data_IF_993022446483
#
_entry.id   IF_993022446483
#
_cell.length_a   1.000
_cell.length_b   1.000
_cell.length_c   1.000
_cell.angle_alpha   90.00
_cell.angle_beta   90.00
_cell.angle_gamma   90.00
#
_symmetry.space_group_name_H-M   'P 1'
#
loop_
_entity.id
_entity.type
_entity.pdbx_description
1 polymer ?
#
# COMPACT_ATOMS: atom_id res chain seq x y z
N UNK A 1 -4.47 -15.43 -1.22
CA UNK A 1 -5.03 -13.65 -0.87
C UNK A 1 -4.24 -13.02 -0.54
N UNK A 2 -4.65 -11.70 -0.04
CA UNK A 2 -3.92 -10.54 -0.09
C UNK A 2 -2.55 -11.03 0.77
N UNK A 3 -2.97 -11.58 2.28
CA UNK A 3 -1.90 -11.74 3.12
C UNK A 3 -1.03 -12.65 2.76
N UNK A 4 -1.59 -13.73 2.11
CA UNK A 4 -0.46 -14.75 1.56
C UNK A 4 0.60 -14.27 0.29
N UNK A 5 0.05 -13.38 -0.24
CA UNK A 5 1.08 -12.78 -0.98
C UNK A 5 2.08 -11.38 -0.46
N UNK A 6 1.86 -11.46 0.50
CA UNK A 6 2.32 -10.42 1.60
C UNK A 6 2.37 -9.17 1.39
N UNK A 7 0.82 -8.79 1.51
CA UNK A 7 -0.14 -7.75 1.56
C UNK A 7 -0.21 -6.91 3.34
N UNK A 8 0.53 -7.06 3.99
CA UNK A 8 0.85 -6.58 5.38
C UNK A 8 2.15 -5.86 5.38
N UNK A 9 2.56 -4.88 6.22
CA UNK A 9 3.43 -4.48 6.71
C UNK A 9 4.79 -4.79 6.90
N UNK A 10 4.69 -5.65 7.95
CA UNK A 10 5.65 -7.05 8.09
C UNK A 10 5.53 -8.18 7.27
N UNK A 11 5.22 -8.22 5.98
CA UNK A 11 5.15 -9.79 5.71
C UNK A 11 5.37 -9.62 4.71
N UNK A 12 6.02 -10.70 3.97
CA UNK A 12 6.66 -11.53 2.60
C UNK A 12 6.03 -12.72 2.45
N UNK A 13 5.97 -12.73 1.40
CA UNK A 13 5.09 -13.76 0.39
C UNK A 13 5.51 -15.38 1.58
N UNK A 14 4.24 -16.10 1.60
CA UNK A 14 3.88 -17.02 2.58
C UNK A 14 4.30 -17.25 3.96
N UNK A 15 3.86 -16.01 4.35
CA UNK A 15 3.73 -15.79 5.63
C UNK A 15 5.21 -15.80 6.52
N UNK A 16 5.81 -15.21 5.33
CA UNK A 16 7.48 -15.06 6.33
C UNK A 16 7.54 -13.19 6.27
N UNK A 17 7.77 -13.56 8.33
CA UNK A 17 8.00 -12.06 8.69
C UNK A 17 9.51 -11.43 8.22
N UNK A 18 9.29 -9.55 7.66
CA UNK A 18 10.47 -9.08 7.55
C UNK A 18 11.28 -9.30 8.66
N UNK A 19 10.91 -9.64 9.99
CA UNK A 19 11.80 -9.46 11.35
C UNK A 19 12.91 -10.54 11.42
N UNK A 20 12.39 -11.63 10.61
CA UNK A 20 13.48 -12.40 10.76
C UNK A 20 14.17 -13.24 9.20
N UNK A 21 15.80 -13.28 9.79
CA UNK A 21 16.47 -12.95 8.72
C UNK A 21 16.77 -14.11 7.66
N UNK A 22 16.42 -15.02 8.17
CA UNK A 22 16.48 -16.50 7.21
C UNK A 22 15.16 -16.28 6.26
N UNK A 23 13.95 -15.41 6.42
CA UNK A 23 12.88 -15.34 5.77
C UNK A 23 13.47 -14.08 4.61
N UNK A 24 14.18 -13.45 4.74
CA UNK A 24 14.46 -12.33 3.98
C UNK A 24 15.13 -12.74 3.13
N UNK A 25 16.45 -13.24 3.74
CA UNK A 25 17.60 -13.80 2.79
C UNK A 25 16.59 -14.88 1.90
N UNK A 26 15.62 -15.66 2.28
CA UNK A 26 15.00 -16.83 0.81
C UNK A 26 14.52 -15.69 0.07
N UNK A 27 14.05 -14.79 0.47
CA UNK A 27 13.46 -13.99 -0.64
C UNK A 27 13.91 -13.44 -1.74
N UNK A 28 15.51 -12.51 -0.76
CA UNK A 28 16.47 -12.01 -1.71
C UNK A 28 17.00 -13.08 -2.59
N UNK A 29 17.55 -14.17 -2.18
CA UNK A 29 17.74 -14.80 -3.43
C UNK A 29 16.45 -15.44 -4.43
N UNK A 30 15.48 -15.85 -3.94
CA UNK A 30 14.68 -15.94 -5.22
C UNK A 30 14.42 -14.86 -6.31
N UNK A 31 14.39 -13.26 -5.69
CA UNK A 31 14.54 -12.35 -6.13
C UNK A 31 15.72 -12.08 -7.02
N UNK A 32 16.30 -12.77 -6.50
CA UNK A 32 18.30 -11.95 -7.34
C UNK A 32 18.95 -11.05 -7.07
N UNK A 33 18.15 -9.98 -5.40
CA UNK A 33 18.54 -9.36 -4.61
C UNK A 33 19.80 -9.28 -3.94
N UNK A 34 20.58 -8.69 -3.50
CA UNK A 34 21.98 -8.53 -2.90
C UNK A 34 21.20 -8.74 -1.64
N UNK A 35 22.40 -9.75 -0.46
CA UNK A 35 21.89 -9.96 0.68
C UNK A 35 21.82 -8.51 1.56
N UNK A 36 20.88 -8.80 2.21
CA UNK A 36 20.44 -7.29 3.36
C UNK A 36 19.73 -6.27 2.23
N UNK A 37 18.75 -6.53 1.42
CA UNK A 37 18.22 -5.34 0.45
C UNK A 37 16.78 -5.18 1.01
N UNK A 38 16.22 -6.41 1.84
CA UNK A 38 14.77 -6.15 2.35
C UNK A 38 15.29 -5.56 3.89
N UNK A 39 14.68 -4.63 4.25
CA UNK A 39 14.56 -4.40 4.98
C UNK A 39 14.39 -5.50 6.75
N UNK A 40 14.48 -5.31 7.52
CA UNK A 40 14.12 -5.62 8.71
C UNK A 40 13.12 -5.47 9.75
N UNK A 41 12.57 -4.14 8.91
CA UNK A 41 11.92 -2.81 9.74
C UNK A 41 10.83 -3.10 9.02
N UNK A 42 9.68 -3.63 10.04
CA UNK A 42 8.33 -3.39 9.67
C UNK A 42 7.52 -2.31 9.11
N UNK A 43 7.20 -1.84 7.85
CA UNK A 43 6.84 -0.80 7.40
C UNK A 43 5.32 -0.60 8.34
N UNK A 44 4.79 0.85 7.84
CA UNK A 44 3.61 1.02 8.40
C UNK A 44 2.73 0.70 7.76
N UNK A 45 1.56 0.32 8.81
CA UNK A 45 0.55 -0.14 8.90
C UNK A 45 -0.47 1.44 8.30
N UNK A 46 -2.32 0.70 7.13
CA UNK A 46 -2.64 1.77 6.53
C UNK A 46 -3.02 2.91 7.32
N UNK A 47 -3.09 2.56 8.58
CA UNK A 47 -3.75 4.41 9.81
C UNK A 47 -2.30 5.03 10.15
N UNK A 48 -1.08 4.34 10.63
CA UNK A 48 -0.15 4.83 10.45
C UNK A 48 0.51 5.47 8.91
N UNK A 49 0.48 5.11 8.30
CA UNK A 49 0.14 5.78 6.81
C UNK A 49 -0.46 6.98 6.71
N UNK A 50 -1.58 7.28 6.97
CA UNK A 50 -2.33 8.20 7.17
C UNK A 50 -1.24 8.97 8.18
N UNK A 51 -1.55 9.25 9.11
CA UNK A 51 -0.55 9.95 10.28
C UNK A 51 0.49 10.32 9.72
N UNK A 52 1.39 9.05 8.78
CA UNK A 52 2.59 9.63 8.41
C UNK A 52 2.19 10.97 7.66
N UNK A 53 1.32 11.07 6.49
CA UNK A 53 1.15 12.16 5.76
C UNK A 53 0.90 13.48 6.46
N UNK A 54 0.34 13.05 7.58
CA UNK A 54 0.05 14.62 8.56
C UNK A 54 1.78 15.09 8.98
N UNK A 55 2.31 14.30 9.31
CA UNK A 55 3.67 14.80 10.14
C UNK A 55 4.97 14.66 8.81
N UNK A 56 4.27 15.01 7.74
CA UNK A 56 5.37 14.94 6.33
C UNK A 56 6.50 13.72 6.39
N UNK A 57 6.13 12.91 7.40
CA UNK A 57 6.70 11.39 7.17
C UNK A 57 6.56 10.68 5.62
N UNK A 58 5.60 10.67 4.85
CA UNK A 58 5.52 9.68 3.66
C UNK A 58 5.11 10.90 2.65
N UNK A 59 6.25 10.89 1.50
CA UNK A 59 6.54 11.51 0.05
C UNK A 59 5.29 11.06 -0.93
N UNK A 60 5.10 9.72 -0.77
CA UNK A 60 3.99 9.53 -2.07
C UNK A 60 3.47 8.35 -1.32
N UNK A 61 2.06 8.31 -1.76
CA UNK A 61 1.16 7.30 -1.59
C UNK A 61 0.60 6.66 -2.76
N UNK A 62 0.76 5.44 -2.85
CA UNK A 62 -0.27 4.50 -3.68
C UNK A 62 -1.28 3.74 -3.35
N UNK A 63 -2.77 4.07 -3.49
CA UNK A 63 -3.55 3.28 -3.28
C UNK A 63 -4.28 2.71 -4.14
N UNK A 64 -4.38 1.44 -4.31
CA UNK A 64 -4.92 0.42 -5.25
C UNK A 64 -5.94 -0.44 -4.84
N UNK A 65 -7.24 0.07 -5.38
CA UNK A 65 -8.47 -1.18 -5.08
C UNK A 65 -8.93 -0.69 -3.86
N UNK A 66 -8.76 0.53 -2.94
CA UNK A 66 -9.80 0.64 -1.98
C UNK A 66 -10.02 2.38 -1.89
N UNK A 67 -11.06 2.54 -1.13
CA UNK A 67 -11.62 4.04 -1.44
C UNK A 67 -11.56 3.99 0.47
N UNK A 68 -10.15 4.90 0.61
CA UNK A 68 -10.15 5.47 1.79
C UNK A 68 -11.11 6.78 2.57
N UNK A 69 -11.06 7.36 1.90
CA UNK A 69 -12.23 8.53 1.72
C UNK A 69 -13.32 8.25 2.46
N UNK A 70 -13.95 6.78 2.21
CA UNK A 70 -15.33 6.68 2.69
C UNK A 70 -14.63 5.27 3.38
N UNK A 71 -13.51 4.54 3.71
CA UNK A 71 -13.75 2.87 4.67
C UNK A 71 -13.05 3.20 6.01
N UNK A 72 -11.89 4.87 6.08
CA UNK A 72 -10.84 4.87 7.16
C UNK A 72 -12.30 4.94 8.06
N UNK A 73 -11.43 4.97 9.43
CA UNK A 73 -12.15 4.94 10.39
C UNK A 73 -12.69 6.49 10.74
N UNK A 74 -11.59 7.57 10.72
CA UNK A 74 -11.47 8.57 10.88
C UNK A 74 -11.76 9.61 9.45
N UNK A 75 -12.89 9.70 8.60
CA UNK A 75 -12.63 10.15 7.50
C UNK A 75 -12.39 11.54 7.13
N UNK A 76 -13.19 12.24 8.78
CA UNK A 76 -12.92 13.71 8.35
C UNK A 76 -10.65 14.16 8.71
N UNK A 77 -10.10 13.52 9.44
CA UNK A 77 -9.16 13.06 9.95
C UNK A 77 -7.97 12.57 8.05
N UNK A 78 -8.82 11.56 7.53
CA UNK A 78 -8.40 10.92 6.20
C UNK A 78 -8.18 11.84 5.74
N UNK A 79 -9.45 12.54 4.76
CA UNK A 79 -9.83 13.60 3.81
C UNK A 79 -8.67 15.01 4.07
N UNK A 80 -8.45 15.21 5.26
CA UNK A 80 -7.06 16.20 5.42
C UNK A 80 -5.68 15.91 5.35
N UNK A 81 -5.63 14.19 5.38
CA UNK A 81 -4.39 13.90 5.31
C UNK A 81 -3.92 13.62 3.99
N UNK A 82 -4.78 13.24 3.32
CA UNK A 82 -4.75 13.00 1.40
C UNK A 82 -4.56 14.20 0.97
N UNK A 83 -5.40 15.08 1.49
CA UNK A 83 -5.44 16.95 0.92
C UNK A 83 -3.68 17.23 1.00
N UNK A 84 -3.35 16.58 1.93
CA UNK A 84 -1.96 17.21 2.31
C UNK A 84 -0.31 16.38 1.98
N UNK A 85 -0.95 15.05 1.28
CA UNK A 85 -0.41 14.20 0.69
C UNK A 85 0.32 14.93 -0.38
N UNK A 86 2.08 15.09 -0.55
CA UNK A 86 2.77 15.03 -1.75
C UNK A 86 2.42 14.82 -2.85
N UNK A 87 2.12 13.47 -3.15
CA UNK A 87 1.66 13.64 -4.31
C UNK A 87 0.64 11.94 -3.68
N UNK A 88 0.12 11.72 -4.39
CA UNK A 88 -0.79 10.54 -4.30
C UNK A 88 -1.85 9.79 -5.68
N UNK A 89 -1.09 8.78 -6.02
CA UNK A 89 -1.83 7.85 -7.35
C UNK A 89 -2.63 6.81 -6.48
N UNK A 90 -3.90 7.09 -7.19
CA UNK A 90 -5.08 6.32 -7.06
C UNK A 90 -5.23 5.10 -8.32
N UNK A 91 -5.22 4.10 -8.23
CA UNK A 91 -5.48 3.27 -9.35
C UNK A 91 -7.00 1.99 -8.68
N UNK A 92 -7.89 2.34 -9.60
CA UNK A 92 -8.87 1.75 -9.44
C UNK A 92 -9.46 1.46 -11.10
N UNK A 93 -10.41 0.56 -10.60
CA UNK A 93 -11.57 0.28 -11.86
C UNK A 93 -12.81 1.32 -12.52
N UNK A 94 -12.88 1.80 -10.77
CA UNK A 94 -14.23 2.53 -10.51
C UNK A 94 -13.56 4.33 -10.55
N UNK A 95 -14.62 4.66 -11.69
CA UNK A 95 -14.34 5.89 -11.43
C UNK A 95 -15.81 7.04 -11.86
N UNK A 96 -16.19 7.96 -10.96
CA UNK A 96 -15.52 8.96 -10.32
C UNK A 96 -15.65 8.12 -8.35
N UNK A 97 -15.16 8.19 -7.35
CA UNK A 97 -14.60 7.52 -6.24
C UNK A 97 -14.54 8.96 -5.23
N UNK A 98 -14.69 8.91 -4.07
CA UNK A 98 -14.11 10.10 -2.99
C UNK A 98 -12.72 10.00 -3.19
N UNK A 99 -12.20 8.96 -2.86
CA UNK A 99 -10.58 9.15 -3.39
C UNK A 99 -9.95 9.71 -4.40
N UNK A 100 -10.80 9.37 -5.71
CA UNK A 100 -10.02 9.74 -6.55
C UNK A 100 -10.08 11.30 -6.84
N UNK A 101 -11.31 12.16 -6.17
CA UNK A 101 -11.32 13.53 -5.92
C UNK A 101 -10.11 14.22 -5.10
N UNK A 102 -9.38 13.22 -4.58
CA UNK A 102 -8.20 13.40 -3.45
C UNK A 102 -6.90 13.47 -4.18
N UNK A 103 -6.49 12.19 -5.13
CA UNK A 103 -5.81 11.87 -5.81
C UNK A 103 -4.96 13.02 -6.77
N UNK A 104 -3.65 12.97 -6.72
CA UNK A 104 -2.56 13.52 -8.10
C UNK A 104 -3.04 13.07 -9.19
N UNK A 105 -2.68 11.52 -9.39
CA UNK A 105 -2.54 10.76 -10.01
C UNK A 105 -3.85 9.45 -10.60
N UNK A 106 -4.40 9.33 -11.55
CA UNK A 106 -5.41 8.50 -11.61
C UNK A 106 -5.02 7.24 -12.56
N UNK A 107 -5.05 6.17 -12.61
CA UNK A 107 -4.71 4.49 -13.57
C UNK A 107 -5.40 4.19 -12.91
N UNK A 108 -6.05 3.99 -14.34
CA UNK A 108 -7.62 2.78 -14.61
C UNK A 108 -7.30 1.61 -14.35
N UNK A 109 -8.04 0.78 -14.02
CA UNK A 109 -7.69 -0.86 -13.66
C UNK A 109 -8.46 -2.10 -14.36
N UNK A 110 -7.97 -2.92 -14.66
CA UNK A 110 -9.28 -3.93 -14.91
C UNK A 110 -9.68 -4.41 -13.90
N UNK A 111 -11.27 -4.63 -14.45
CA UNK A 111 -12.23 -4.83 -13.25
C UNK A 111 -12.33 -6.22 -12.98
N UNK A 112 -12.68 -7.44 -11.88
CA UNK A 112 -12.74 -8.84 -12.07
C UNK A 112 -13.26 -9.28 -13.17
N UNK A 113 -14.15 -8.92 -13.79
CA UNK A 113 -14.41 -10.01 -15.38
C UNK A 113 -13.40 -9.28 -16.09
N UNK A 114 -12.61 -8.53 -16.65
CA UNK A 114 -11.67 -8.35 -17.31
C UNK A 114 -10.16 -9.02 -17.10
N UNK A 115 -10.31 -9.55 -16.26
CA UNK A 115 -8.77 -10.34 -15.53
C UNK A 115 -9.08 -11.87 -15.14
N UNK A 116 -7.70 -12.30 -15.14
CA UNK A 116 -7.77 -13.94 -15.22
C UNK A 116 -6.77 -14.14 -13.66
N UNK A 117 -6.74 -14.69 -13.03
CA UNK A 117 -6.05 -15.13 -11.43
C UNK A 117 -6.37 -15.31 -10.27
N UNK A 118 -5.78 -15.78 -9.25
CA UNK A 118 -6.58 -16.64 -7.94
C UNK A 118 -5.13 -15.61 -6.92
#
# INVERSE_FOLDING_TARGET
GGREAGGLAYLLPGYRSVMRAEHRAEVEQLWGLQPGTISPQPGRDAWNIILGLERDEVSLLWIVATNPAVSMPDLNRTKAALLKSPFTVYQDAYYPTETAALAHLLLPAAQWSEKTGT
#
